data_IF_422207962603
#
_entry.id   IF_422207962603
#
_cell.length_a   1.000
_cell.length_b   1.000
_cell.length_c   1.000
_cell.angle_alpha   90.00
_cell.angle_beta   90.00
_cell.angle_gamma   90.00
#
_symmetry.space_group_name_H-M   'P 1'
#
loop_
_entity.id
_entity.type
_entity.pdbx_description
1 polymer ?
#
# COMPACT_ATOMS: atom_id res chain seq x y z
N UNK A 1 3.35 -10.31 6.62
CA UNK A 1 4.59 -9.31 5.61
C UNK A 1 3.88 -8.68 4.67
N UNK A 2 3.75 -7.57 3.77
CA UNK A 2 3.45 -7.27 2.81
C UNK A 2 4.39 -6.67 1.86
N UNK A 3 4.69 -6.64 0.38
CA UNK A 3 5.57 -6.50 -0.32
C UNK A 3 4.64 -5.32 -0.64
N UNK A 4 5.46 -4.06 -1.12
CA UNK A 4 4.38 -2.89 -1.12
C UNK A 4 5.76 -2.49 -2.81
N UNK A 5 4.99 -2.59 -4.16
CA UNK A 5 6.10 -1.83 -5.27
C UNK A 5 4.88 -1.53 -6.01
N UNK A 6 6.32 -0.59 -6.96
CA UNK A 6 5.16 -0.38 -8.16
C UNK A 6 4.68 1.28 -7.77
N UNK A 7 5.62 1.63 -6.92
CA UNK A 7 4.59 2.97 -5.85
C UNK A 7 4.82 4.26 -6.40
N UNK A 8 3.71 5.09 -7.49
CA UNK A 8 3.95 5.98 -8.24
C UNK A 8 3.06 7.14 -7.36
N UNK A 9 3.84 8.17 -7.69
CA UNK A 9 3.29 10.13 -6.52
C UNK A 9 2.92 10.80 -7.80
N UNK A 10 1.21 11.80 -7.78
CA UNK A 10 1.08 12.44 -8.04
C UNK A 10 1.00 13.92 -6.87
N UNK A 11 0.11 15.04 -7.33
CA UNK A 11 0.30 16.17 -6.06
C UNK A 11 -0.78 15.64 -5.30
N UNK A 12 -2.05 14.59 -6.19
CA UNK A 12 -2.92 14.10 -4.78
C UNK A 12 -3.10 12.42 -4.47
N UNK A 13 -2.22 12.06 -5.03
CA UNK A 13 -2.78 10.53 -4.65
C UNK A 13 -1.14 9.42 -4.79
N UNK A 14 -1.23 8.69 -3.85
CA UNK A 14 0.08 7.79 -4.09
C UNK A 14 -0.60 6.20 -4.62
N UNK A 15 -0.47 5.69 -5.46
CA UNK A 15 -0.57 4.55 -6.08
C UNK A 15 -0.08 3.42 -5.86
N UNK A 16 0.41 1.95 -5.78
CA UNK A 16 0.95 1.42 -5.38
C UNK A 16 0.28 -0.38 -5.77
N UNK A 17 0.86 -1.13 -5.97
CA UNK A 17 0.82 -2.55 -6.10
C UNK A 17 1.10 -3.57 -5.09
N UNK A 18 0.28 -4.47 -4.40
CA UNK A 18 1.35 -5.35 -3.12
C UNK A 18 0.99 -6.81 -2.89
N UNK A 19 2.16 -7.46 -2.47
CA UNK A 19 1.37 -9.08 -2.37
C UNK A 19 1.60 -9.32 -0.89
N UNK A 20 0.55 -10.24 -0.59
CA UNK A 20 0.83 -10.50 1.14
C UNK A 20 1.95 -11.66 1.07
N UNK A 21 2.47 -11.71 2.10
CA UNK A 21 3.17 -12.63 2.55
C UNK A 21 4.46 -13.05 0.98
N UNK A 22 4.43 -14.38 0.81
CA UNK A 22 5.63 -15.09 -0.52
C UNK A 22 4.28 -15.09 -1.60
N UNK A 23 3.13 -14.39 -1.62
CA UNK A 23 2.35 -14.74 -2.54
C UNK A 23 3.05 -13.90 -3.65
N UNK A 24 2.00 -14.49 -5.25
CA UNK A 24 2.23 -13.28 -6.09
C UNK A 24 0.35 -13.15 -6.61
N UNK A 25 -0.07 -13.14 -5.55
CA UNK A 25 -1.17 -12.56 -6.04
C UNK A 25 -1.46 -11.14 -5.29
N UNK A 26 -0.81 -10.13 -6.75
CA UNK A 26 -0.99 -8.61 -6.24
C UNK A 26 -2.71 -8.04 -6.21
N UNK A 27 -2.19 -6.84 -5.47
CA UNK A 27 -3.88 -5.99 -5.23
C UNK A 27 -3.24 -4.57 -5.83
N UNK A 28 -3.90 -4.08 -5.60
CA UNK A 28 -4.16 -2.91 -6.08
C UNK A 28 -4.24 -1.54 -5.16
N UNK A 29 -3.92 -0.18 -5.06
CA UNK A 29 -4.37 0.65 -3.98
C UNK A 29 -4.05 2.14 -4.21
N UNK A 30 -4.82 3.08 -4.08
CA UNK A 30 -5.02 4.36 -4.00
C UNK A 30 -4.83 5.09 -2.85
N UNK A 31 -4.09 5.92 -2.42
CA UNK A 31 -4.39 6.58 -0.84
C UNK A 31 -4.22 7.98 -1.34
N UNK A 32 -5.22 8.90 -0.45
CA UNK A 32 -5.19 10.15 -0.69
C UNK A 32 -4.40 11.03 0.21
N UNK A 33 -3.32 11.82 -0.14
CA UNK A 33 -2.44 12.25 0.40
C UNK A 33 -2.88 13.07 1.38
N UNK A 34 -4.04 13.65 1.15
CA UNK A 34 -4.32 14.93 2.12
C UNK A 34 -4.92 14.26 3.17
N UNK A 35 -6.15 13.35 2.83
CA UNK A 35 -6.87 12.49 4.15
C UNK A 35 -6.50 11.39 4.54
N UNK A 36 -5.40 10.57 3.50
CA UNK A 36 -4.94 9.41 4.12
C UNK A 36 -5.84 8.34 4.13
N UNK A 37 -6.91 8.42 3.06
CA UNK A 37 -7.84 7.51 2.84
C UNK A 37 -7.70 6.68 1.53
N UNK A 38 -8.32 5.34 1.47
CA UNK A 38 -7.89 4.53 0.53
C UNK A 38 -9.03 5.55 -0.28
N UNK A 39 -8.40 5.63 -1.36
CA UNK A 39 -9.42 6.59 -2.78
C UNK A 39 -10.18 5.31 -4.02
N UNK A 40 -9.41 4.17 -3.89
CA UNK A 40 -9.50 3.09 -4.95
C UNK A 40 -8.68 2.36 -4.14
N UNK A 41 -9.24 0.75 -4.51
CA UNK A 41 -8.56 -0.60 -3.85
C UNK A 41 -9.12 -1.58 -5.16
N UNK A 42 -8.12 -2.67 -5.42
CA UNK A 42 -8.52 -4.07 -5.54
C UNK A 42 -7.87 -5.22 -5.12
N UNK A 43 -8.36 -5.79 -4.13
CA UNK A 43 -8.02 -6.58 -3.12
C UNK A 43 -7.45 -7.18 -3.80
N UNK A 44 -6.22 -7.84 -3.49
CA UNK A 44 -5.70 -9.64 -3.74
C UNK A 44 -6.45 -10.61 -2.99
N UNK A 45 -6.05 -11.45 -3.80
CA UNK A 45 -7.14 -12.76 -3.56
C UNK A 45 -6.12 -13.19 -2.35
N UNK A 46 -5.57 -13.08 -1.69
CA UNK A 46 -4.94 -13.38 -0.64
C UNK A 46 -5.60 -13.07 0.62
N UNK A 47 -6.28 -12.08 0.58
CA UNK A 47 -7.12 -11.42 1.51
C UNK A 47 -7.53 -11.91 2.36
N UNK A 48 -8.52 -13.08 1.47
CA UNK A 48 -9.65 -14.09 1.67
C UNK A 48 -10.75 -13.18 2.36
N UNK A 49 -10.83 -11.64 1.61
CA UNK A 49 -12.24 -10.93 2.33
C UNK A 49 -11.45 -10.28 4.05
N UNK A 50 -10.31 -10.73 4.72
CA UNK A 50 -10.26 -9.97 5.86
C UNK A 50 -9.58 -8.18 5.47
N UNK A 51 -9.49 -8.13 4.52
CA UNK A 51 -8.41 -6.73 3.95
C UNK A 51 -7.42 -6.48 5.21
N UNK A 52 -6.99 -7.30 5.79
CA UNK A 52 -5.49 -7.00 6.34
C UNK A 52 -4.52 -6.34 6.09
N UNK A 53 -3.68 -6.77 4.51
CA UNK A 53 -2.76 -6.77 4.44
C UNK A 53 -3.01 -5.43 3.62
N UNK A 54 -4.53 -4.99 3.29
CA UNK A 54 -4.55 -4.14 2.31
C UNK A 54 -4.43 -2.30 3.53
N UNK A 55 -4.63 -2.24 4.51
CA UNK A 55 -4.88 -1.73 5.76
C UNK A 55 -3.03 -1.77 6.47
N UNK A 56 -1.94 -2.51 5.96
CA UNK A 56 -0.55 -2.40 6.46
C UNK A 56 -0.50 -1.12 5.80
N UNK A 57 -0.36 -1.66 3.94
CA UNK A 57 0.02 -0.75 3.03
C UNK A 57 -0.43 0.28 3.12
N UNK A 58 -1.75 0.95 3.70
CA UNK A 58 -2.21 2.33 3.90
C UNK A 58 -1.50 2.56 4.93
N UNK A 59 -1.34 1.93 5.93
CA UNK A 59 -0.63 2.88 6.95
C UNK A 59 0.72 3.03 7.29
N UNK A 60 1.60 2.06 6.41
CA UNK A 60 3.05 2.27 5.94
C UNK A 60 3.32 3.59 4.77
N UNK A 61 1.94 3.67 3.79
CA UNK A 61 1.91 4.76 2.60
C UNK A 61 1.79 5.95 3.02
N UNK A 62 1.19 6.07 4.26
CA UNK A 62 0.87 7.22 5.01
C UNK A 62 1.94 7.78 6.55
N UNK A 63 2.78 6.74 6.87
CA UNK A 63 3.70 7.17 7.25
C UNK A 63 4.69 8.02 6.58
N UNK A 64 5.15 7.36 5.25
CA UNK A 64 6.32 8.15 4.53
C UNK A 64 5.41 9.35 3.84
N UNK A 65 4.36 9.17 3.59
CA UNK A 65 3.48 10.86 3.31
C UNK A 65 3.61 11.73 4.59
N UNK A 66 3.96 11.58 5.88
CA UNK A 66 3.88 12.14 6.75
C UNK A 66 5.09 12.46 7.36
N UNK A 67 6.21 11.67 7.57
CA UNK A 67 7.70 12.03 7.10
C UNK A 67 8.18 12.76 5.96
N UNK A 68 7.03 13.63 4.94
CA UNK A 68 7.59 14.17 3.77
C UNK A 68 9.41 13.47 3.18
N UNK A 69 9.02 12.35 3.42
CA UNK A 69 11.01 11.44 2.41
C UNK A 69 10.27 11.02 1.31
N UNK A 70 10.99 10.91 0.24
CA UNK A 70 10.72 10.48 -0.89
C UNK A 70 10.07 8.58 -0.59
N UNK A 71 9.13 8.32 -1.69
CA UNK A 71 9.28 6.91 -1.72
C UNK A 71 10.19 6.79 -2.58
N UNK A 72 10.53 5.20 -1.78
CA UNK A 72 11.46 4.23 -2.50
C UNK A 72 10.47 3.05 -3.49
N UNK A 73 11.46 2.56 -4.75
CA UNK A 73 10.77 1.56 -5.00
C UNK A 73 9.86 0.58 -4.71
N UNK A 74 10.25 -0.15 -3.94
CA UNK A 74 9.68 -1.11 -2.99
C UNK A 74 10.18 -0.96 -1.58
N UNK A 75 9.07 -1.45 -0.86
CA UNK A 75 9.13 -1.49 0.85
C UNK A 75 8.51 -2.67 1.13
N UNK A 76 8.93 -3.50 2.08
CA UNK A 76 8.50 -4.87 3.07
C UNK A 76 7.75 -3.95 3.61
N UNK A 77 6.53 -4.10 4.43
CA UNK A 77 6.14 -4.07 6.12
C UNK A 77 5.73 -5.33 6.17
N UNK A 78 7.05 -5.35 7.83
CA UNK A 78 6.56 -6.41 8.76
C UNK A 78 6.31 -5.93 9.85
N UNK A 79 4.93 -6.66 10.40
CA UNK A 79 4.40 -6.53 11.80
C UNK A 79 4.60 -8.23 12.55
N UNK A 80 4.16 -8.18 13.99
CA UNK A 80 3.95 -8.99 14.17
C UNK A 80 2.65 -9.09 15.32
#
# INVERSE_FOLDING_TARGET
MVRIFNIKENDNVVSCNYTPENSNLEGYVEIDKTTLEIKDVKYSEYEYGKKMYVSHVRNKISEIINSKKSFPNEITAIWY
#
